data_IF_858755558238
#
_entry.id   IF_858755558238
#
_cell.length_a   1.000
_cell.length_b   1.000
_cell.length_c   1.000
_cell.angle_alpha   90.00
_cell.angle_beta   90.00
_cell.angle_gamma   90.00
#
_symmetry.space_group_name_H-M   'P 1'
#
loop_
_entity.id
_entity.type
_entity.pdbx_description
1 polymer ?
#
# COMPACT_ATOMS: atom_id res chain seq x y z
N UNK A 1 53.31 -48.61 24.21
CA UNK A 1 51.42 -48.79 24.04
C UNK A 1 51.08 -47.77 23.83
N UNK A 2 50.65 -47.50 22.31
CA UNK A 2 49.82 -46.44 21.81
C UNK A 2 48.44 -46.83 21.82
N UNK A 3 47.51 -45.97 22.63
CA UNK A 3 46.17 -45.89 22.72
C UNK A 3 46.42 -45.10 21.72
N UNK A 4 45.33 -45.62 20.93
CA UNK A 4 44.66 -44.77 19.70
C UNK A 4 43.18 -44.54 20.17
N UNK A 5 43.14 -43.39 20.26
CA UNK A 5 41.70 -42.70 21.00
C UNK A 5 41.07 -42.69 19.74
N UNK A 6 40.26 -43.25 18.95
CA UNK A 6 39.40 -43.24 17.88
C UNK A 6 38.49 -42.28 18.88
N UNK A 7 38.57 -40.99 18.28
CA UNK A 7 37.60 -39.99 18.09
C UNK A 7 36.88 -40.32 17.40
N UNK A 8 35.79 -40.99 17.19
CA UNK A 8 34.36 -41.02 16.07
C UNK A 8 33.61 -39.51 16.40
N UNK A 9 34.51 -38.35 15.34
CA UNK A 9 33.73 -37.30 15.20
C UNK A 9 32.73 -37.27 14.26
N UNK A 10 31.51 -38.30 14.62
CA UNK A 10 30.34 -38.07 14.27
C UNK A 10 29.57 -37.01 14.77
N UNK A 11 30.14 -36.24 14.15
CA UNK A 11 29.18 -34.69 14.36
C UNK A 11 28.26 -34.94 12.90
N UNK A 12 27.70 -35.79 13.29
CA UNK A 12 26.34 -35.54 12.15
C UNK A 12 25.41 -34.29 12.29
N UNK A 13 26.20 -33.46 11.84
CA UNK A 13 25.54 -32.04 11.78
C UNK A 13 23.88 -32.44 10.98
N UNK A 14 23.20 -33.09 11.60
CA UNK A 14 21.68 -33.21 11.19
C UNK A 14 21.44 -31.16 10.63
N UNK A 15 21.94 -31.13 9.73
CA UNK A 15 21.56 -29.36 9.03
C UNK A 15 19.88 -29.91 8.93
N UNK A 16 19.27 -29.85 10.20
CA UNK A 16 17.58 -29.49 9.95
C UNK A 16 18.15 -28.49 8.36
N UNK A 17 17.16 -28.69 7.21
CA UNK A 17 17.05 -28.35 6.54
C UNK A 17 15.88 -27.38 6.87
N UNK A 18 15.41 -26.43 7.08
CA UNK A 18 14.91 -25.21 7.91
C UNK A 18 14.42 -24.76 6.38
N UNK A 19 12.97 -25.23 6.60
CA UNK A 19 12.38 -24.80 5.02
C UNK A 19 12.78 -23.01 5.59
N UNK A 20 13.30 -22.90 5.28
CA UNK A 20 13.20 -21.19 5.15
C UNK A 20 11.86 -20.69 4.60
N UNK A 21 10.95 -20.69 5.62
CA UNK A 21 9.91 -19.56 5.13
C UNK A 21 10.92 -18.71 4.76
N UNK A 22 11.55 -18.28 3.80
CA UNK A 22 11.77 -17.11 3.01
C UNK A 22 10.66 -15.49 4.05
N UNK A 23 11.03 -15.76 4.81
CA UNK A 23 10.96 -14.02 5.38
C UNK A 23 11.95 -13.54 5.06
N UNK A 24 11.51 -12.83 4.15
CA UNK A 24 12.41 -12.02 3.43
C UNK A 24 11.70 -10.62 4.16
N UNK A 25 11.66 -10.41 5.39
CA UNK A 25 11.05 -9.79 6.46
C UNK A 25 12.11 -8.62 6.64
N UNK A 26 13.45 -8.83 6.48
CA UNK A 26 14.86 -8.50 7.30
C UNK A 26 15.65 -7.40 6.51
N UNK A 27 15.20 -7.18 5.40
CA UNK A 27 16.22 -5.69 4.74
C UNK A 27 15.60 -4.76 4.14
N UNK A 28 14.28 -4.98 3.67
CA UNK A 28 12.89 -3.88 3.16
C UNK A 28 12.45 -3.62 3.78
N UNK A 29 11.45 -2.27 3.84
CA UNK A 29 11.22 -2.11 4.69
C UNK A 29 9.68 -2.45 4.24
N UNK A 30 8.41 -2.61 4.88
CA UNK A 30 7.12 -2.85 4.60
C UNK A 30 7.12 -2.11 3.30
N UNK A 31 6.40 -3.25 2.20
CA UNK A 31 5.62 -2.89 1.14
C UNK A 31 4.22 -2.05 1.52
N UNK A 32 3.98 -1.39 0.60
CA UNK A 32 2.71 -0.23 0.53
C UNK A 32 1.36 -1.71 1.41
N UNK A 33 1.33 -2.65 0.76
CA UNK A 33 0.14 -3.45 1.30
C UNK A 33 0.46 -3.90 2.38
N UNK A 34 1.69 -4.27 2.86
CA UNK A 34 2.18 -4.75 4.27
C UNK A 34 2.05 -3.46 5.31
N UNK A 35 2.65 -2.26 4.82
CA UNK A 35 2.04 -0.95 5.66
C UNK A 35 0.62 -0.88 5.65
N UNK A 36 -0.16 -0.32 5.08
CA UNK A 36 -1.21 -0.52 4.99
C UNK A 36 -2.14 -1.37 6.09
N UNK A 37 -2.28 -2.99 5.69
CA UNK A 37 -2.57 -4.19 6.35
C UNK A 37 -2.22 -3.53 8.05
N UNK A 38 -0.36 -3.34 8.36
CA UNK A 38 0.06 -3.33 9.59
C UNK A 38 -0.89 -1.95 10.61
N UNK A 39 -1.30 -0.78 9.40
CA UNK A 39 -1.96 0.08 9.98
C UNK A 39 -3.21 -0.72 10.68
N UNK A 40 -4.15 -1.02 10.42
CA UNK A 40 -5.26 -1.93 10.60
C UNK A 40 -6.86 -0.97 10.53
N UNK A 41 -6.32 0.28 9.89
CA UNK A 41 -7.45 1.20 9.35
C UNK A 41 -8.04 1.29 7.82
N UNK A 42 -7.20 0.48 7.39
CA UNK A 42 -7.98 0.16 5.82
C UNK A 42 -7.94 -1.04 5.33
N UNK A 43 -8.51 -1.79 5.86
CA UNK A 43 -9.08 -2.84 5.99
C UNK A 43 -10.53 -3.21 4.94
N UNK A 44 -11.14 -2.24 4.15
CA UNK A 44 -11.82 -2.26 3.29
C UNK A 44 -11.11 -1.53 2.02
N UNK A 45 -9.61 -0.77 2.15
CA UNK A 45 -9.25 -0.49 1.02
C UNK A 45 -8.36 -1.81 0.57
N UNK A 46 -8.11 -2.90 1.60
CA UNK A 46 -7.35 -4.25 1.11
C UNK A 46 -8.17 -5.01 0.11
N UNK A 47 -9.46 -5.19 1.00
CA UNK A 47 -10.65 -6.18 0.55
C UNK A 47 -10.94 -5.56 -0.98
N UNK A 48 -10.89 -4.56 -1.07
CA UNK A 48 -10.99 -3.73 -2.76
C UNK A 48 -9.99 -4.02 -3.35
N UNK A 49 -8.45 -3.55 -2.57
CA UNK A 49 -7.58 -4.09 -3.89
C UNK A 49 -7.43 -5.69 -3.97
N UNK A 50 -7.81 -6.52 -3.14
CA UNK A 50 -7.72 -7.72 -3.65
C UNK A 50 -8.71 -8.25 -3.92
N UNK A 51 -10.03 -7.59 -4.74
CA UNK A 51 -11.46 -7.89 -5.31
C UNK A 51 -10.94 -7.42 -6.94
N UNK A 52 -10.11 -6.44 -6.74
CA UNK A 52 -9.68 -5.82 -8.15
C UNK A 52 -8.30 -6.40 -8.70
N UNK A 53 -7.69 -7.02 -8.30
CA UNK A 53 -5.98 -7.93 -8.46
C UNK A 53 -5.01 -7.08 -8.20
N UNK A 54 -4.97 -5.66 -7.50
CA UNK A 54 -3.99 -4.60 -7.36
C UNK A 54 -3.11 -4.83 -6.12
N UNK A 55 -3.40 -6.05 -5.24
CA UNK A 55 -2.48 -5.92 -4.71
C UNK A 55 -1.39 -6.52 -4.59
N UNK A 56 -0.99 -6.80 -6.04
CA UNK A 56 0.50 -7.47 -6.60
C UNK A 56 1.00 -6.32 -6.75
N UNK A 57 0.58 -4.92 -7.60
CA UNK A 57 0.66 -3.76 -7.89
C UNK A 57 1.30 -2.86 -6.76
N UNK A 58 0.09 -2.79 -5.34
CA UNK A 58 0.83 -2.13 -4.09
C UNK A 58 1.97 -3.00 -3.88
N UNK A 59 2.05 -4.31 -4.55
CA UNK A 59 3.24 -4.74 -3.31
C UNK A 59 4.49 -5.36 -4.16
N UNK A 60 4.58 -5.10 -5.14
CA UNK A 60 5.49 -5.38 -6.39
C UNK A 60 5.58 -4.07 -7.40
N UNK A 61 4.84 -3.23 -7.59
CA UNK A 61 4.56 -1.62 -8.08
C UNK A 61 6.23 -1.07 -7.74
N UNK A 62 6.67 -0.65 -8.93
CA UNK A 62 7.74 0.92 -8.93
C UNK A 62 7.32 1.41 -7.85
N UNK A 63 8.30 3.08 -7.73
CA UNK A 63 7.82 3.90 -6.75
C UNK A 63 6.51 4.11 -6.85
N UNK A 64 5.75 4.27 -6.10
CA UNK A 64 3.98 4.44 -6.33
C UNK A 64 3.65 5.29 -4.81
N UNK A 65 2.73 6.20 -4.82
CA UNK A 65 2.16 6.81 -4.42
C UNK A 65 0.29 6.40 -3.71
N UNK A 66 0.22 6.30 -3.29
CA UNK A 66 -1.30 5.86 -2.92
C UNK A 66 -1.65 6.51 -1.48
N UNK A 67 -2.93 6.99 -2.28
CA UNK A 67 -4.11 7.93 -1.46
C UNK A 67 -4.60 7.24 -0.71
N UNK A 68 -4.69 6.29 0.59
CA UNK A 68 -5.42 5.53 1.40
C UNK A 68 -6.83 6.25 2.02
N UNK A 69 -7.58 5.95 1.95
CA UNK A 69 -8.75 6.38 2.29
C UNK A 69 -8.71 5.85 3.56
N UNK A 70 -9.38 5.63 4.89
CA UNK A 70 -9.80 5.18 6.18
C UNK A 70 -10.43 4.29 5.90
N UNK A 71 -11.15 3.28 6.70
CA UNK A 71 -12.32 3.42 6.71
C UNK A 71 -13.60 3.22 7.15
N UNK A 72 -13.36 4.91 7.69
CA UNK A 72 -14.22 5.81 8.15
C UNK A 72 -14.72 6.46 6.68
N UNK A 73 -13.57 6.75 5.63
CA UNK A 73 -13.73 7.61 4.76
C UNK A 73 -14.75 6.73 3.76
N UNK A 74 -14.71 4.95 3.88
CA UNK A 74 -15.41 4.31 3.18
C UNK A 74 -17.22 4.57 3.52
N UNK A 75 -17.20 4.83 4.90
CA UNK A 75 -18.61 5.16 6.16
C UNK A 75 -19.02 6.01 5.54
N UNK A 76 -17.97 7.57 5.45
CA UNK A 76 -18.91 8.39 4.95
C UNK A 76 -19.38 8.63 3.07
N UNK A 77 -19.28 7.89 2.64
CA UNK A 77 -19.75 7.31 1.34
C UNK A 77 -21.03 7.07 1.18
N UNK A 78 -22.45 7.64 0.51
CA UNK A 78 -23.84 7.43 0.39
C UNK A 78 -24.01 5.76 0.12
N UNK A 79 -25.00 5.05 0.94
CA UNK A 79 -24.81 3.73 1.42
C UNK A 79 -25.44 3.50 -0.05
N UNK A 80 -24.93 2.19 0.04
CA UNK A 80 -24.88 1.53 -1.72
C UNK A 80 -24.09 1.70 -2.59
N UNK A 81 -23.06 2.53 -2.37
CA UNK A 81 -21.96 3.31 -3.19
C UNK A 81 -20.61 1.99 -2.77
N UNK A 82 -20.25 1.82 -2.11
CA UNK A 82 -19.42 0.76 -1.53
C UNK A 82 -20.16 -0.90 -1.86
N UNK A 83 -20.96 -0.74 -2.09
CA UNK A 83 -21.78 -2.30 -2.00
C UNK A 83 -22.08 -2.49 -3.90
N UNK A 84 -22.19 -1.30 -4.59
CA UNK A 84 -21.99 -1.65 -6.02
C UNK A 84 -20.84 -1.78 -6.40
N UNK A 85 -19.62 -0.84 -5.88
CA UNK A 85 -18.27 -1.23 -6.12
C UNK A 85 -17.82 -2.77 -5.68
N UNK A 86 -18.07 -2.62 -4.97
CA UNK A 86 -17.88 -4.21 -4.89
C UNK A 86 -18.38 -4.90 -5.53
N UNK A 87 -19.28 -5.09 -6.01
CA UNK A 87 -20.05 -5.89 -7.12
C UNK A 87 -19.82 -5.48 -8.20
N UNK A 88 -19.22 -4.42 -8.56
CA UNK A 88 -18.35 -4.36 -10.06
C UNK A 88 -16.72 -4.03 -9.73
N UNK A 89 -16.17 -4.75 -10.23
CA UNK A 89 -14.51 -5.44 -9.92
C UNK A 89 -14.10 -3.95 -11.09
N UNK A 90 -14.35 -4.16 -11.97
CA UNK A 90 -13.77 -3.28 -12.77
C UNK A 90 -14.15 -1.25 -12.52
N UNK A 91 -14.99 -1.25 -12.45
CA UNK A 91 -15.29 0.54 -11.59
C UNK A 91 -14.52 0.25 -9.58
N UNK A 92 -14.40 -0.25 -9.11
CA UNK A 92 -13.55 -0.75 -7.97
C UNK A 92 -11.88 -0.38 -8.63
N UNK A 93 -11.83 -1.14 -9.85
CA UNK A 93 -10.38 -1.17 -10.41
C UNK A 93 -9.99 0.57 -10.76
N UNK A 94 -10.86 0.86 -11.19
CA UNK A 94 -10.85 2.32 -12.02
C UNK A 94 -11.08 3.62 -10.86
N UNK A 95 -11.49 3.35 -9.58
CA UNK A 95 -11.63 3.93 -8.21
C UNK A 95 -10.12 4.03 -7.62
N UNK A 96 -9.51 2.72 -7.34
CA UNK A 96 -8.10 2.07 -6.80
C UNK A 96 -7.19 2.78 -7.74
N UNK A 97 -7.14 2.51 -9.34
CA UNK A 97 -6.17 3.51 -9.89
C UNK A 97 -5.90 4.59 -10.01
N UNK A 98 -7.22 5.23 -9.78
CA UNK A 98 -7.51 6.82 -9.20
C UNK A 98 -6.84 7.59 -8.04
N UNK A 99 -6.63 6.68 -7.02
CA UNK A 99 -5.78 6.67 -5.40
C UNK A 99 -4.26 6.48 -5.82
N UNK A 100 -4.44 6.00 -6.96
CA UNK A 100 -2.74 5.26 -7.45
C UNK A 100 -1.68 6.42 -8.33
N UNK A 101 -0.94 7.14 -7.77
CA UNK A 101 -0.16 7.94 -8.59
C UNK A 101 1.10 7.33 -8.86
N UNK A 102 1.90 7.44 -10.04
CA UNK A 102 3.45 6.63 -10.45
C UNK A 102 4.54 7.67 -10.16
N UNK A 103 5.19 7.21 -9.07
CA UNK A 103 5.90 8.17 -8.98
C UNK A 103 6.25 8.20 -7.16
N UNK A 104 7.18 8.45 -6.69
CA UNK A 104 6.93 8.97 -4.98
C UNK A 104 6.68 9.99 -4.83
N UNK A 105 5.57 10.93 -4.62
CA UNK A 105 4.94 12.05 -4.40
C UNK A 105 5.15 11.96 -2.59
N UNK A 106 6.00 12.58 -2.21
CA UNK A 106 6.04 13.50 -0.70
C UNK A 106 5.34 14.74 -0.55
N UNK A 107 4.87 15.05 0.38
CA UNK A 107 3.96 15.75 0.86
C UNK A 107 4.87 17.31 0.78
N UNK A 108 5.95 17.31 0.93
CA UNK A 108 6.67 18.56 0.25
C UNK A 108 6.89 18.81 -1.10
N UNK A 109 6.64 17.62 -2.06
CA UNK A 109 6.48 18.32 -2.89
C UNK A 109 5.41 18.66 -3.78
N UNK A 110 4.51 18.70 -3.40
CA UNK A 110 3.26 19.13 -3.46
C UNK A 110 3.13 20.58 -3.34
N UNK A 111 3.02 21.25 -4.50
CA UNK A 111 2.85 22.56 -4.04
C UNK A 111 1.17 22.81 -4.37
N UNK A 112 1.01 24.08 -3.93
CA UNK A 112 -0.54 24.66 -4.08
C UNK A 112 -0.79 24.75 -5.71
N UNK A 113 -1.86 24.52 -6.01
CA UNK A 113 -2.26 24.25 -7.15
C UNK A 113 -1.68 23.36 -7.81
N UNK A 114 -0.94 22.02 -7.36
CA UNK A 114 0.10 21.31 -8.29
C UNK A 114 -1.29 20.28 -8.98
N UNK A 115 -1.28 19.88 -10.04
CA UNK A 115 -2.03 18.66 -10.66
C UNK A 115 -1.11 16.93 -10.95
N UNK A 116 -1.63 16.09 -10.28
CA UNK A 116 -1.05 15.25 -9.90
C UNK A 116 -1.59 13.86 -10.79
N UNK A 117 -0.89 13.48 -12.00
CA UNK A 117 -1.58 12.62 -12.88
C UNK A 117 -1.74 11.17 -12.34
N UNK A 118 -2.87 10.70 -12.14
CA UNK A 118 -3.11 9.33 -11.75
C UNK A 118 -2.97 8.01 -12.75
N UNK A 119 -2.68 7.33 -11.99
CA UNK A 119 -2.32 5.68 -12.77
C UNK A 119 -3.89 5.76 -13.79
N UNK A 120 -4.95 6.17 -13.65
CA UNK A 120 -5.96 5.60 -14.61
C UNK A 120 -5.96 6.99 -15.56
N UNK A 121 -5.34 7.98 -15.96
CA UNK A 121 -4.90 8.90 -16.76
C UNK A 121 -5.29 10.28 -15.94
N UNK A 122 -6.73 10.72 -15.58
CA UNK A 122 -6.90 11.83 -14.73
C UNK A 122 -6.08 12.57 -13.74
N UNK A 123 -5.87 13.91 -14.04
CA UNK A 123 -5.27 14.67 -12.82
C UNK A 123 -5.81 14.82 -11.68
N UNK A 124 -5.22 15.03 -10.06
CA UNK A 124 -6.35 14.87 -8.89
C UNK A 124 -5.38 16.51 -8.64
N UNK A 125 -6.56 17.59 -8.45
CA UNK A 125 -5.60 18.49 -8.02
C UNK A 125 -5.17 18.61 -6.68
N UNK A 126 -4.10 19.25 -5.84
CA UNK A 126 -3.49 19.29 -4.75
C UNK A 126 -3.30 20.62 -4.56
N UNK A 127 -4.41 20.94 -3.09
CA UNK A 127 -4.39 22.12 -2.52
C UNK A 127 -3.51 22.17 -1.30
N UNK A 128 -2.63 23.35 -0.58
CA UNK A 128 -1.82 23.10 0.48
C UNK A 128 -2.05 24.51 1.43
N UNK A 129 -2.92 24.31 1.19
CA UNK A 129 -3.73 26.16 1.82
C UNK A 129 -4.95 25.21 2.71
N UNK A 130 -4.19 25.65 4.05
CA UNK A 130 -4.46 25.09 5.25
C UNK A 130 -4.58 23.75 5.76
N UNK A 131 -3.80 22.94 4.87
CA UNK A 131 -3.97 21.58 5.03
C UNK A 131 -3.42 21.00 3.31
N UNK A 132 -3.12 19.59 3.83
CA UNK A 132 -2.54 18.93 2.49
C UNK A 132 -4.06 18.72 1.82
N UNK A 133 -5.01 18.83 0.68
CA UNK A 133 -5.78 18.39 0.21
C UNK A 133 -5.38 17.84 -1.27
N UNK A 134 -6.19 16.69 -1.66
CA UNK A 134 -5.98 15.72 -2.80
C UNK A 134 -7.70 16.07 -3.82
N UNK A 135 -7.81 16.22 -4.36
CA UNK A 135 -9.11 15.79 -4.65
C UNK A 135 -10.41 16.30 -4.28
N UNK A 136 -9.72 17.43 -3.16
CA UNK A 136 -11.20 17.73 -2.08
C UNK A 136 -11.31 16.63 -0.97
N UNK A 137 -10.29 15.77 -0.88
CA UNK A 137 -9.75 14.97 0.63
C UNK A 137 -8.88 15.51 1.09
N UNK A 138 -9.25 15.50 2.40
CA UNK A 138 -7.57 15.95 3.32
C UNK A 138 -7.09 15.10 3.78
N UNK A 139 -5.49 15.21 3.84
CA UNK A 139 -4.78 14.07 4.00
C UNK A 139 -4.52 14.15 5.40
N UNK A 140 -4.97 13.10 6.08
CA UNK A 140 -4.79 13.50 7.79
C UNK A 140 -3.44 13.16 7.92
N UNK A 141 -2.69 11.93 7.42
CA UNK A 141 -1.41 12.01 7.37
C UNK A 141 -0.41 11.73 6.63
N UNK A 142 0.11 12.29 5.67
CA UNK A 142 1.28 12.34 5.01
C UNK A 142 2.27 11.67 4.81
N UNK A 143 3.06 11.22 4.08
CA UNK A 143 4.42 10.40 4.26
C UNK A 143 4.78 9.34 4.58
N UNK A 144 3.99 8.74 5.13
CA UNK A 144 4.55 7.50 5.39
C UNK A 144 4.92 6.70 4.29
N UNK A 145 5.97 6.37 4.60
CA UNK A 145 7.05 5.74 3.37
C UNK A 145 6.65 4.48 3.76
N UNK A 146 6.84 3.78 2.40
CA UNK A 146 7.43 2.24 2.13
C UNK A 146 8.05 1.85 1.15
N UNK A 147 8.78 0.65 1.40
CA UNK A 147 9.84 0.05 0.66
C UNK A 147 9.54 0.94 -0.54
N UNK A 148 8.38 0.53 -1.30
CA UNK A 148 8.10 0.62 -2.75
C UNK A 148 7.03 2.12 -3.21
N UNK A 149 6.73 2.87 -1.82
CA UNK A 149 6.55 3.74 -2.22
C UNK A 149 6.28 4.60 -1.13
N UNK A 150 4.92 5.60 -1.24
CA UNK A 150 4.52 6.64 -0.23
C UNK A 150 3.26 6.33 -0.02
N UNK A 151 2.55 6.71 1.36
CA UNK A 151 1.28 6.33 1.77
C UNK A 151 0.83 7.52 2.09
N UNK A 152 -0.42 8.36 1.65
CA UNK A 152 -1.03 9.63 1.96
C UNK A 152 -2.66 9.37 2.41
N UNK A 153 -2.77 9.16 3.70
CA UNK A 153 -4.18 8.51 4.41
C UNK A 153 -5.09 10.00 4.35
N UNK A 154 -6.35 9.35 3.51
CA UNK A 154 -7.16 10.55 3.47
C UNK A 154 -8.51 10.35 4.05
N UNK A 155 -8.98 11.37 4.34
CA UNK A 155 -10.15 11.21 5.09
C UNK A 155 -11.81 10.86 4.11
N UNK A 156 -11.19 10.92 2.73
CA UNK A 156 -12.47 10.50 1.86
C UNK A 156 -11.87 9.44 0.60
N UNK A 157 -12.77 8.94 0.32
CA UNK A 157 -12.31 8.29 -0.96
C UNK A 157 -12.97 9.26 -2.22
N UNK A 158 -11.76 9.33 -3.15
CA UNK A 158 -11.07 10.12 -4.50
C UNK A 158 -12.54 9.34 -5.31
N UNK A 159 -13.53 9.33 -5.65
CA UNK A 159 -14.46 9.39 -7.12
C UNK A 159 -14.24 10.13 -8.49
N UNK A 160 -13.67 9.24 -9.10
CA UNK A 160 -13.40 9.83 -10.65
C UNK A 160 -14.51 10.46 -11.24
N UNK A 161 -14.85 11.54 -11.20
CA UNK A 161 -16.10 12.30 -11.86
C UNK A 161 -15.74 11.77 -13.15
N UNK A 162 -16.80 10.47 -13.87
CA UNK A 162 -16.96 10.05 -15.15
C UNK A 162 -17.80 11.12 -16.16
#
# INVERSE_FOLDING_TARGET
MIKKILIPAFMLVLAAAQPALASNCSQHGMNLAEKAASAGIFNTLLAAAEAAGLVDVLANGGPLTVFAPTDDAFAALPEGTVENLLQNPNELAKVLKYHLVPGSVLSGSLNDGASVTTVLGPAINVSTEGGVFVGGAQVTKPDVEASNGVIHVIDRVLLPTI
#
